data_IF_652621737967
#
_entry.id   IF_652621737967
#
_cell.length_a   1.000
_cell.length_b   1.000
_cell.length_c   1.000
_cell.angle_alpha   90.00
_cell.angle_beta   90.00
_cell.angle_gamma   90.00
#
_symmetry.space_group_name_H-M   'P 1'
#
loop_
_entity.id
_entity.type
_entity.pdbx_description
1 polymer ?
#
# COMPACT_ATOMS: atom_id res chain seq x y z
N UNK A 1 13.96 -27.37 26.89
CA UNK A 1 13.23 -27.03 25.56
C UNK A 1 12.15 -26.12 25.71
N UNK A 2 12.57 -24.40 25.32
CA UNK A 2 11.68 -23.76 25.38
C UNK A 2 10.67 -23.61 24.64
N UNK A 3 9.47 -23.25 25.18
CA UNK A 3 7.95 -23.58 24.17
C UNK A 3 8.03 -22.42 23.27
N UNK A 4 7.70 -22.53 22.11
CA UNK A 4 7.77 -21.49 21.23
C UNK A 4 6.59 -20.69 21.72
N UNK A 5 7.08 -19.34 21.68
CA UNK A 5 5.94 -18.12 22.21
C UNK A 5 4.89 -18.52 20.66
N UNK A 6 3.67 -17.88 21.36
CA UNK A 6 2.30 -18.23 20.61
C UNK A 6 2.98 -16.31 19.81
N UNK A 7 2.80 -16.96 18.56
CA UNK A 7 2.80 -15.98 17.24
C UNK A 7 1.20 -14.77 18.21
N UNK A 8 1.27 -14.45 18.62
CA UNK A 8 -0.26 -13.34 18.85
C UNK A 8 -0.41 -12.89 17.33
N UNK A 9 -1.58 -12.62 17.04
CA UNK A 9 -2.17 -12.36 15.52
C UNK A 9 -2.12 -11.06 15.13
N UNK A 10 -1.11 -10.21 15.99
CA UNK A 10 -0.71 -8.52 15.66
C UNK A 10 0.45 -8.47 15.33
N UNK A 11 1.69 -9.96 14.95
CA UNK A 11 3.00 -9.63 14.33
C UNK A 11 2.66 -9.99 12.59
N UNK A 12 1.35 -9.60 12.07
CA UNK A 12 1.45 -9.76 10.52
C UNK A 12 1.95 -8.36 9.83
N UNK A 13 3.45 -9.26 9.08
CA UNK A 13 4.10 -8.53 8.31
C UNK A 13 3.31 -8.24 6.79
N UNK A 14 3.40 -6.38 6.49
CA UNK A 14 2.71 -6.64 4.92
C UNK A 14 4.15 -5.91 4.50
N UNK A 15 4.30 -7.12 3.18
CA UNK A 15 5.26 -6.35 2.14
C UNK A 15 4.70 -6.02 0.80
N UNK A 16 5.25 -5.52 0.55
CA UNK A 16 4.58 -4.23 -1.07
C UNK A 16 5.44 -4.28 -1.66
N UNK A 17 5.53 -4.57 -3.25
CA UNK A 17 6.32 -4.42 -4.64
C UNK A 17 6.18 -3.23 -4.58
N UNK A 18 6.78 -2.27 -4.69
CA UNK A 18 6.87 -1.03 -5.13
C UNK A 18 6.66 -0.44 -6.85
N UNK A 19 7.60 -1.59 -7.14
CA UNK A 19 7.42 -1.72 -8.92
C UNK A 19 6.97 -1.59 -9.66
N UNK A 20 6.04 -2.87 -9.09
CA UNK A 20 5.10 -3.20 -9.45
C UNK A 20 3.41 -2.06 -8.88
N UNK A 21 3.28 -2.03 -8.18
CA UNK A 21 2.56 -0.78 -7.62
C UNK A 21 2.35 0.07 -8.64
N UNK A 22 3.45 0.99 -8.85
CA UNK A 22 3.50 2.13 -9.28
C UNK A 22 3.72 1.71 -10.89
N UNK A 23 3.78 0.41 -11.44
CA UNK A 23 3.56 -0.20 -12.53
C UNK A 23 1.96 -0.06 -13.42
N UNK A 24 1.03 -0.69 -11.99
CA UNK A 24 -0.39 -0.82 -12.19
C UNK A 24 -0.82 0.17 -11.94
N UNK A 25 -0.28 1.05 -10.84
CA UNK A 25 -0.84 2.95 -10.84
C UNK A 25 -0.87 3.73 -12.33
N UNK A 26 0.42 3.46 -12.74
CA UNK A 26 0.73 4.55 -13.68
C UNK A 26 -0.15 4.24 -14.88
N UNK A 27 -0.58 2.40 -15.45
CA UNK A 27 -1.74 1.83 -16.54
C UNK A 27 -2.94 1.82 -16.10
N UNK A 28 -3.65 2.03 -14.94
CA UNK A 28 -5.18 1.91 -14.58
C UNK A 28 -5.90 2.81 -14.25
N UNK A 29 -5.12 4.27 -13.96
CA UNK A 29 -6.22 5.08 -14.27
C UNK A 29 -6.24 6.14 -15.33
N UNK A 30 -7.00 6.88 -15.87
CA UNK A 30 -7.39 7.91 -16.98
C UNK A 30 -5.97 8.86 -16.48
N UNK A 31 -5.87 9.57 -17.54
CA UNK A 31 -4.53 10.50 -17.38
C UNK A 31 -4.93 11.81 -16.50
N UNK A 32 -4.64 11.44 -15.06
CA UNK A 32 -4.49 12.60 -13.83
C UNK A 32 -3.41 13.25 -13.90
N UNK A 33 -4.04 15.00 -14.35
CA UNK A 33 -2.78 16.12 -13.87
C UNK A 33 -3.21 17.06 -12.95
N UNK A 34 -2.05 17.64 -12.80
CA UNK A 34 -2.11 19.01 -11.91
C UNK A 34 -3.06 20.18 -12.64
N UNK A 35 -3.60 21.35 -12.37
CA UNK A 35 -3.87 22.71 -13.28
C UNK A 35 -2.94 23.29 -14.22
N UNK A 36 -1.19 22.45 -13.33
CA UNK A 36 0.17 23.33 -14.26
C UNK A 36 -0.06 21.69 -15.09
N UNK A 37 -0.44 20.72 -15.25
CA UNK A 37 -0.24 19.87 -16.55
C UNK A 37 0.48 18.81 -16.09
N UNK A 38 1.11 18.79 -14.77
CA UNK A 38 1.85 17.48 -13.91
C UNK A 38 1.08 16.30 -13.79
N UNK A 39 1.77 15.48 -14.44
CA UNK A 39 1.16 14.00 -14.34
C UNK A 39 0.85 13.64 -12.32
N UNK A 40 -0.30 13.11 -12.12
CA UNK A 40 -0.28 12.51 -10.89
C UNK A 40 -0.67 11.37 -10.37
N UNK A 41 -0.97 10.57 -11.44
CA UNK A 41 -2.14 9.05 -11.70
C UNK A 41 -1.46 8.40 -10.37
N UNK A 42 0.17 7.96 -10.97
CA UNK A 42 0.85 7.36 -10.43
C UNK A 42 1.06 7.26 -8.68
N UNK A 43 1.14 8.46 -8.21
CA UNK A 43 1.37 8.88 -7.20
C UNK A 43 0.03 8.51 -6.43
N UNK A 44 -1.38 9.27 -6.91
CA UNK A 44 -2.47 8.93 -6.33
C UNK A 44 -2.87 7.18 -6.42
N UNK A 45 -2.22 6.71 -7.41
CA UNK A 45 -2.85 5.52 -7.20
C UNK A 45 -2.17 4.59 -6.49
N UNK A 46 -0.81 4.70 -6.57
CA UNK A 46 -0.20 4.32 -4.96
C UNK A 46 -0.72 4.34 -4.01
N UNK A 47 -0.63 5.36 -3.60
CA UNK A 47 -1.32 5.94 -1.96
C UNK A 47 -2.77 5.52 -1.72
N UNK A 48 -3.27 5.68 -2.99
CA UNK A 48 -4.57 4.65 -2.80
C UNK A 48 -4.84 3.74 -2.46
N UNK A 49 -3.40 2.63 -2.77
CA UNK A 49 -3.53 1.25 -2.77
C UNK A 49 -3.06 1.33 -0.83
N UNK A 50 -2.11 1.88 -1.07
CA UNK A 50 -1.48 1.94 0.15
C UNK A 50 -3.26 2.18 1.79
N UNK A 51 -3.06 2.89 0.72
CA UNK A 51 -4.34 3.28 2.39
C UNK A 51 -5.20 2.27 2.49
N UNK A 52 -5.61 1.22 1.21
CA UNK A 52 -6.42 0.64 1.57
C UNK A 52 -6.35 -0.59 2.09
N UNK A 53 -4.86 -1.08 1.83
CA UNK A 53 -3.96 -1.56 3.11
C UNK A 53 -4.49 -1.45 4.68
N UNK A 54 -4.23 -0.21 5.23
CA UNK A 54 -4.09 0.34 5.99
C UNK A 54 -5.34 -0.08 7.15
N UNK A 55 -6.55 0.40 5.74
CA UNK A 55 -7.92 0.00 6.12
C UNK A 55 -8.14 -1.34 6.33
N UNK A 56 -7.92 -1.99 5.64
CA UNK A 56 -7.85 -3.68 5.80
C UNK A 56 -7.26 -4.12 7.06
N UNK A 57 -6.32 -3.56 7.18
CA UNK A 57 -5.85 -4.20 8.41
C UNK A 57 -5.47 -3.54 9.69
N UNK A 58 -6.57 -2.59 9.83
CA UNK A 58 -6.85 -1.85 11.23
C UNK A 58 -5.78 -1.63 12.64
N UNK A 59 -5.36 -3.23 12.54
CA UNK A 59 -4.38 -3.86 13.95
C UNK A 59 -3.19 -3.53 13.89
N UNK A 60 -3.11 -3.50 12.54
CA UNK A 60 -1.30 -3.15 12.16
C UNK A 60 -0.62 -2.17 12.45
N UNK A 61 0.76 -2.54 13.47
CA UNK A 61 1.65 -1.47 13.67
C UNK A 61 1.61 0.01 13.37
N UNK A 62 1.02 -0.06 11.89
CA UNK A 62 1.66 0.75 10.64
C UNK A 62 0.07 1.50 10.30
N UNK A 63 -1.01 1.33 10.95
CA UNK A 63 -2.44 1.49 10.97
C UNK A 63 -2.96 2.66 12.04
#
# INVERSE_FOLDING_TARGET
MAKPESITDNDSVILVDGSSYIYRAYHALPPLTTSSGQPTGAVRGVTTMVMRILEDHPNSPVG
#
